data_IF_954021684077
#
_entry.id   IF_954021684077
#
_cell.length_a   1.000
_cell.length_b   1.000
_cell.length_c   1.000
_cell.angle_alpha   90.00
_cell.angle_beta   90.00
_cell.angle_gamma   90.00
#
_symmetry.space_group_name_H-M   'P 1'
#
loop_
_entity.id
_entity.type
_entity.pdbx_description
1 polymer ?
#
# COMPACT_ATOMS: atom_id res chain seq x y z
N UNK A 1 -30.70 39.00 9.96
CA UNK A 1 -30.37 37.20 9.93
C UNK A 1 -29.38 37.35 8.64
N UNK A 2 -28.11 37.06 9.61
CA UNK A 2 -27.24 36.42 8.62
C UNK A 2 -27.55 35.21 7.81
N UNK A 3 -27.75 34.88 6.72
CA UNK A 3 -28.11 33.61 5.94
C UNK A 3 -26.65 32.88 6.47
N UNK A 4 -26.81 31.59 6.81
CA UNK A 4 -25.75 30.99 6.70
C UNK A 4 -25.51 30.54 5.63
N UNK A 5 -24.13 30.44 5.36
CA UNK A 5 -23.00 30.47 3.94
C UNK A 5 -23.60 29.13 3.58
N UNK A 6 -24.34 28.33 3.02
CA UNK A 6 -24.40 26.58 3.08
C UNK A 6 -22.35 26.35 2.72
N UNK A 7 -22.25 25.10 3.63
CA UNK A 7 -21.01 24.76 3.77
C UNK A 7 -20.79 23.95 2.03
N UNK A 8 -19.99 24.78 1.12
CA UNK A 8 -19.44 24.55 0.05
C UNK A 8 -19.07 22.92 0.19
N UNK A 9 -19.41 22.02 -0.71
CA UNK A 9 -19.07 20.86 -0.93
C UNK A 9 -18.40 20.40 -2.09
N UNK A 10 -16.98 20.65 -2.36
CA UNK A 10 -16.74 20.28 -4.08
C UNK A 10 -16.74 19.15 -4.58
N UNK A 11 -17.43 18.97 -5.62
CA UNK A 11 -17.61 17.60 -6.10
C UNK A 11 -16.38 17.18 -7.12
N UNK A 12 -15.47 16.50 -6.54
CA UNK A 12 -13.82 16.28 -7.39
C UNK A 12 -14.37 14.95 -7.82
N UNK A 13 -13.96 15.54 -9.26
CA UNK A 13 -13.77 14.19 -10.32
C UNK A 13 -12.46 14.11 -10.46
N UNK A 14 -11.93 13.20 -10.96
CA UNK A 14 -10.67 12.90 -11.88
C UNK A 14 -10.78 12.27 -13.61
N UNK A 15 -9.65 12.56 -14.26
CA UNK A 15 -9.55 12.53 -15.57
C UNK A 15 -8.44 12.42 -16.36
N UNK A 16 -7.51 12.11 -17.41
CA UNK A 16 -6.38 12.06 -17.93
C UNK A 16 -6.62 13.80 -17.92
N UNK A 17 -5.17 14.51 -17.73
CA UNK A 17 -4.82 16.03 -18.82
C UNK A 17 -5.31 15.79 -20.44
N UNK A 18 -5.95 16.97 -20.85
CA UNK A 18 -5.94 17.11 -21.95
C UNK A 18 -5.21 18.38 -22.85
N UNK A 19 -5.17 18.72 -23.90
CA UNK A 19 -4.83 19.93 -24.58
C UNK A 19 -5.24 21.37 -24.26
N UNK A 20 -7.17 21.18 -23.88
CA UNK A 20 -7.16 21.95 -23.39
C UNK A 20 -7.02 22.59 -21.60
N UNK A 21 -6.18 22.05 -21.33
CA UNK A 21 -5.45 22.19 -19.92
C UNK A 21 -4.58 22.58 -20.03
N UNK A 22 -3.36 23.02 -21.07
CA UNK A 22 -2.01 23.73 -20.97
C UNK A 22 -1.83 25.15 -20.23
N UNK A 23 -2.67 25.89 -20.40
CA UNK A 23 -2.16 27.02 -19.85
C UNK A 23 -2.47 26.96 -18.50
N UNK A 24 -3.52 26.71 -17.75
CA UNK A 24 -4.26 26.33 -16.38
C UNK A 24 -2.78 25.93 -15.75
N UNK A 25 -2.67 24.70 -16.70
CA UNK A 25 -1.68 23.80 -15.90
C UNK A 25 -0.12 24.12 -16.05
N UNK A 26 0.16 25.42 -16.84
CA UNK A 26 1.53 26.06 -16.42
C UNK A 26 1.28 27.19 -15.32
N UNK A 27 0.29 27.48 -15.43
CA UNK A 27 -0.20 28.67 -14.27
C UNK A 27 0.36 27.93 -13.14
N UNK A 28 -0.53 26.65 -12.72
CA UNK A 28 -0.67 26.30 -11.37
C UNK A 28 1.16 25.69 -11.26
N UNK A 29 1.20 25.15 -12.34
CA UNK A 29 2.85 24.88 -11.84
C UNK A 29 4.02 25.90 -11.53
N UNK A 30 3.85 26.99 -11.74
CA UNK A 30 4.29 28.48 -11.66
C UNK A 30 4.09 28.77 -10.23
N UNK A 31 2.89 28.99 -9.85
CA UNK A 31 2.27 29.28 -8.37
C UNK A 31 2.88 28.09 -7.32
N UNK A 32 2.69 26.48 -7.61
CA UNK A 32 3.29 25.83 -6.76
C UNK A 32 4.48 25.60 -6.82
N UNK A 33 5.08 25.47 -7.65
CA UNK A 33 6.37 25.22 -7.54
C UNK A 33 7.55 26.30 -7.73
N UNK A 34 8.82 26.28 -6.97
CA UNK A 34 9.69 26.98 -7.15
C UNK A 34 10.60 26.91 -7.94
N UNK A 35 10.50 25.53 -8.97
CA UNK A 35 11.22 25.31 -9.78
C UNK A 35 10.83 25.61 -11.48
N UNK A 36 11.17 25.80 -12.56
CA UNK A 36 10.47 26.19 -13.99
C UNK A 36 11.09 24.95 -14.61
N UNK A 37 9.71 24.78 -15.17
CA UNK A 37 9.65 23.38 -16.47
C UNK A 37 9.75 24.44 -17.64
N UNK A 38 10.29 23.31 -18.76
CA UNK A 38 9.80 23.96 -19.79
C UNK A 38 8.82 23.89 -20.49
N UNK A 39 8.88 24.68 -21.54
CA UNK A 39 7.23 24.63 -22.30
C UNK A 39 7.31 23.31 -22.96
N UNK A 40 8.10 22.83 -23.61
CA UNK A 40 8.04 21.14 -24.10
C UNK A 40 7.37 19.75 -22.94
N UNK A 41 8.13 19.99 -21.86
CA UNK A 41 7.54 19.45 -20.75
C UNK A 41 5.97 19.22 -20.90
N UNK A 42 5.45 20.45 -20.79
CA UNK A 42 4.13 20.55 -20.47
C UNK A 42 3.25 19.86 -21.91
N UNK A 43 4.14 20.38 -23.50
CA UNK A 43 3.15 19.39 -24.36
C UNK A 43 3.59 18.59 -24.16
N UNK A 44 4.19 17.73 -24.10
CA UNK A 44 4.58 16.27 -23.55
C UNK A 44 3.27 15.55 -22.66
N UNK A 45 3.08 16.60 -21.85
CA UNK A 45 1.59 15.90 -20.86
C UNK A 45 0.37 16.10 -21.26
N UNK A 46 0.18 17.30 -21.94
CA UNK A 46 -1.11 17.53 -22.30
C UNK A 46 -1.68 16.64 -23.65
N UNK A 47 -0.50 15.95 -23.87
CA UNK A 47 -0.23 14.96 -25.67
C UNK A 47 -0.46 14.26 -25.37
N UNK A 48 0.09 13.82 -24.07
CA UNK A 48 0.50 12.02 -23.17
C UNK A 48 1.78 11.80 -23.99
N UNK A 49 2.83 12.07 -24.62
CA UNK A 49 3.93 11.77 -25.07
C UNK A 49 5.38 11.64 -24.20
N UNK A 50 4.92 10.06 -23.64
CA UNK A 50 5.83 9.82 -23.19
C UNK A 50 5.47 10.47 -21.57
N UNK A 51 4.46 10.77 -21.18
CA UNK A 51 4.00 11.30 -20.13
C UNK A 51 2.74 10.62 -19.39
N UNK A 52 2.44 9.56 -18.72
CA UNK A 52 0.90 9.82 -18.08
C UNK A 52 0.25 10.70 -16.74
N UNK A 53 -0.29 11.33 -17.02
CA UNK A 53 -1.00 12.21 -16.19
C UNK A 53 -2.57 12.25 -15.95
N UNK A 54 -2.90 12.84 -14.74
CA UNK A 54 -4.00 12.85 -14.44
C UNK A 54 -4.45 14.03 -13.82
N UNK A 55 -5.79 14.76 -13.67
CA UNK A 55 -6.36 15.85 -13.59
C UNK A 55 -7.67 16.04 -12.63
N UNK A 56 -7.26 16.68 -11.70
CA UNK A 56 -8.46 16.78 -10.24
C UNK A 56 -9.19 18.02 -11.36
N UNK A 57 -10.78 17.64 -11.02
CA UNK A 57 -11.34 19.20 -11.41
C UNK A 57 -12.33 19.22 -10.44
N UNK A 58 -13.54 20.36 -9.98
CA UNK A 58 -14.80 20.55 -9.15
C UNK A 58 -15.53 20.81 -10.57
N UNK A 59 -16.51 19.56 -10.13
CA UNK A 59 -17.36 19.76 -11.12
C UNK A 59 -18.91 20.63 -10.45
N UNK A 60 -18.43 20.67 -9.31
CA UNK A 60 -19.75 21.81 -8.76
C UNK A 60 -19.23 23.37 -8.63
N UNK A 61 -18.57 23.53 -9.26
CA UNK A 61 -18.36 25.09 -9.41
C UNK A 61 -19.54 25.99 -10.35
N UNK A 62 -19.96 26.77 -9.53
CA UNK A 62 -20.87 27.70 -9.91
C UNK A 62 -20.53 28.68 -11.16
N UNK A 63 -19.16 28.94 -11.43
CA UNK A 63 -19.12 29.80 -12.11
C UNK A 63 -18.82 29.70 -13.56
N UNK A 64 -19.27 28.23 -13.80
CA UNK A 64 -18.74 28.00 -14.92
C UNK A 64 -17.19 26.96 -15.52
N UNK A 65 -16.37 27.49 -14.51
CA UNK A 65 -15.16 26.72 -14.64
C UNK A 65 -15.17 25.20 -14.15
N UNK A 66 -16.08 24.55 -14.05
CA UNK A 66 -16.56 23.27 -13.66
C UNK A 66 -15.46 22.07 -14.03
N UNK A 67 -14.54 22.32 -15.35
CA UNK A 67 -13.45 21.69 -15.81
C UNK A 67 -12.73 22.17 -15.58
N UNK A 68 -12.05 23.21 -14.64
CA UNK A 68 -10.44 23.64 -14.46
C UNK A 68 -10.15 22.90 -13.68
N UNK A 69 -8.41 22.81 -13.87
CA UNK A 69 -7.99 22.24 -13.19
C UNK A 69 -7.71 22.27 -11.64
N UNK A 70 -8.25 21.49 -10.34
CA UNK A 70 -7.71 22.42 -9.01
C UNK A 70 -6.26 21.10 -9.09
N UNK A 71 -5.92 20.15 -9.33
CA UNK A 71 -5.20 19.41 -9.10
C UNK A 71 -4.61 18.53 -9.81
N UNK A 72 -3.31 17.99 -10.18
CA UNK A 72 -3.19 16.88 -10.78
C UNK A 72 -1.54 16.13 -10.60
N UNK A 73 -1.61 15.04 -11.18
CA UNK A 73 0.12 14.35 -11.03
C UNK A 73 0.38 13.69 -12.46
N UNK A 74 1.74 13.76 -12.26
CA UNK A 74 2.60 13.79 -13.94
C UNK A 74 3.41 12.61 -13.65
N UNK A 75 3.26 11.78 -14.76
CA UNK A 75 4.59 10.60 -14.34
C UNK A 75 5.02 10.12 -15.38
N UNK A 76 5.75 9.47 -15.41
CA UNK A 76 6.87 8.82 -16.55
C UNK A 76 7.04 7.26 -16.17
N UNK A 77 6.95 6.25 -17.15
CA UNK A 77 7.83 5.24 -17.10
C UNK A 77 9.12 4.84 -17.62
N UNK A 78 10.22 4.69 -16.60
CA UNK A 78 11.38 4.49 -16.50
C UNK A 78 11.77 2.87 -17.13
N UNK A 79 12.56 2.57 -17.76
CA UNK A 79 13.59 1.34 -17.90
C UNK A 79 13.68 1.41 -16.39
N UNK A 80 13.67 0.26 -15.47
CA UNK A 80 14.68 -0.09 -14.22
C UNK A 80 16.28 0.35 -14.17
N UNK A 81 16.58 -0.38 -15.39
CA UNK A 81 18.04 -0.27 -15.46
C UNK A 81 18.69 1.08 -15.88
N UNK A 82 18.08 2.11 -16.20
CA UNK A 82 17.90 3.13 -16.57
C UNK A 82 17.92 4.19 -15.71
N UNK A 83 17.35 3.74 -14.69
CA UNK A 83 16.95 4.56 -13.53
C UNK A 83 18.39 4.61 -11.99
N UNK A 84 18.19 5.88 -11.55
CA UNK A 84 19.18 6.02 -10.68
C UNK A 84 19.09 5.43 -9.82
N UNK A 85 17.79 4.56 -9.51
CA UNK A 85 17.53 4.21 -8.23
C UNK A 85 17.87 2.05 -8.65
N UNK A 86 18.19 1.96 -9.74
CA UNK A 86 18.73 0.50 -10.15
C UNK A 86 19.47 -0.28 -9.15
N UNK A 87 20.58 0.01 -8.25
CA UNK A 87 20.85 -0.44 -6.86
C UNK A 87 20.13 -1.06 -5.81
N UNK A 88 19.09 0.19 -6.02
CA UNK A 88 17.77 0.16 -4.52
C UNK A 88 16.57 -0.96 -5.14
N UNK A 89 16.73 -1.26 -6.33
CA UNK A 89 15.91 -2.73 -6.80
C UNK A 89 16.01 -3.92 -6.90
N UNK A 90 16.17 -4.87 -5.86
CA UNK A 90 16.80 -6.17 -5.28
C UNK A 90 17.27 -6.53 -6.85
N UNK A 91 18.52 -7.30 -6.38
CA UNK A 91 19.55 -7.90 -7.57
C UNK A 91 18.65 -8.55 -8.58
N UNK A 92 17.69 -9.13 -8.71
CA UNK A 92 17.03 -9.61 -9.58
C UNK A 92 16.06 -9.11 -10.85
N UNK A 93 16.61 -8.15 -11.20
CA UNK A 93 16.09 -7.30 -12.00
C UNK A 93 16.39 -7.89 -13.58
N UNK A 94 15.09 -8.11 -13.87
CA UNK A 94 15.05 -8.44 -15.49
C UNK A 94 15.38 -7.27 -15.99
N UNK A 95 16.03 -7.47 -17.73
CA UNK A 95 15.68 -6.68 -18.47
C UNK A 95 14.50 -5.80 -19.21
N UNK A 96 13.53 -6.32 -18.29
CA UNK A 96 12.46 -5.47 -18.82
C UNK A 96 11.06 -4.72 -17.99
N UNK A 97 12.43 -5.20 -16.66
CA UNK A 97 11.19 -4.47 -15.52
C UNK A 97 11.55 -2.90 -15.64
N UNK A 98 10.35 -2.13 -15.39
CA UNK A 98 10.12 -0.38 -15.37
C UNK A 98 9.59 0.07 -13.76
N UNK A 99 9.82 1.12 -14.01
CA UNK A 99 9.48 1.82 -12.80
C UNK A 99 8.32 3.17 -13.61
N UNK A 100 7.30 3.60 -12.24
CA UNK A 100 7.07 5.03 -12.60
C UNK A 100 7.51 6.16 -11.88
N UNK A 101 8.31 7.05 -12.34
CA UNK A 101 8.17 8.15 -11.92
C UNK A 101 7.36 9.39 -11.51
N UNK A 102 6.86 9.76 -10.61
CA UNK A 102 6.13 10.81 -10.31
C UNK A 102 7.15 11.87 -10.72
N UNK A 103 6.39 12.46 -11.81
CA UNK A 103 7.25 14.46 -11.86
C UNK A 103 7.39 15.06 -11.35
N UNK A 104 5.31 15.54 -10.92
CA UNK A 104 5.34 16.43 -10.45
C UNK A 104 3.95 16.63 -9.77
N UNK A 105 3.44 16.70 -8.37
CA UNK A 105 2.15 16.69 -7.81
C UNK A 105 2.07 17.95 -7.35
N UNK A 106 0.42 18.21 -7.77
CA UNK A 106 0.18 19.65 -7.27
C UNK A 106 -1.24 19.89 -6.45
N UNK A 107 -1.59 19.86 -6.05
CA UNK A 107 -3.21 20.55 -5.57
C UNK A 107 -3.73 22.30 -4.98
N UNK A 108 -4.01 23.04 -5.95
CA UNK A 108 -4.16 24.61 -5.29
C UNK A 108 -4.52 24.67 -3.99
N UNK A 109 -4.05 25.81 -3.24
CA UNK A 109 -4.31 26.02 -2.31
C UNK A 109 -5.70 25.84 -1.48
N UNK A 110 -6.84 26.56 -1.98
CA UNK A 110 -8.19 26.54 -1.82
C UNK A 110 -8.86 24.94 -1.68
N UNK A 111 -8.22 23.54 -2.43
CA UNK A 111 -8.46 22.32 -2.41
C UNK A 111 -7.40 21.51 -1.49
N UNK A 112 -6.53 21.86 -0.96
CA UNK A 112 -5.84 21.25 -0.04
C UNK A 112 -6.91 20.47 1.43
N UNK A 113 -6.17 19.44 1.51
CA UNK A 113 -6.41 18.82 2.87
C UNK A 113 -7.79 18.53 2.42
N UNK A 114 -8.41 17.68 1.28
CA UNK A 114 -9.85 17.19 0.94
C UNK A 114 -9.11 16.03 0.50
N UNK A 115 -8.48 15.27 0.35
CA UNK A 115 -7.73 14.06 -0.28
C UNK A 115 -7.58 13.82 -1.68
N UNK A 116 -7.73 15.30 -2.23
CA UNK A 116 -7.40 14.97 -3.55
C UNK A 116 -5.63 14.36 -3.93
N UNK A 117 -4.79 14.84 -3.51
CA UNK A 117 -3.16 14.70 -3.51
C UNK A 117 -3.58 12.73 -3.45
N UNK A 118 -4.22 12.37 -2.49
CA UNK A 118 -4.19 10.84 -2.32
C UNK A 118 -4.76 10.06 -2.97
N UNK A 119 -6.23 10.87 -3.43
CA UNK A 119 -6.79 10.08 -4.71
C UNK A 119 -6.02 9.85 -6.05
N UNK A 120 -5.25 10.92 -6.41
CA UNK A 120 -4.39 11.29 -7.31
C UNK A 120 -2.66 10.03 -7.06
N UNK A 121 -2.32 10.22 -6.06
CA UNK A 121 -1.35 9.04 -5.56
C UNK A 121 -2.00 7.63 -5.57
N UNK A 122 -3.22 7.25 -5.38
CA UNK A 122 -3.89 6.21 -5.44
C UNK A 122 -3.84 5.99 -6.61
N UNK A 123 -5.15 6.82 -7.36
CA UNK A 123 -4.60 6.69 -9.32
C UNK A 123 -3.04 5.83 -10.14
N UNK A 124 -2.22 6.85 -9.74
CA UNK A 124 -0.95 6.03 -9.76
C UNK A 124 -0.14 4.89 -9.26
N UNK A 125 -0.64 4.91 -8.22
CA UNK A 125 -0.32 3.15 -7.62
C UNK A 125 -1.12 2.22 -8.46
N UNK A 126 -2.14 1.93 -8.73
CA UNK A 126 -3.53 1.76 -9.09
C UNK A 126 -2.90 1.31 -10.61
N UNK A 127 -2.04 2.28 -11.07
CA UNK A 127 -1.58 2.15 -12.68
C UNK A 127 -0.22 1.67 -12.47
N UNK A 128 0.50 2.17 -11.75
CA UNK A 128 1.44 1.24 -11.82
C UNK A 128 1.60 -0.34 -11.59
N UNK A 129 0.42 -1.00 -10.28
CA UNK A 129 0.37 -2.48 -10.13
C UNK A 129 -0.49 -2.79 -11.29
N UNK A 130 -0.83 -2.40 -12.27
CA UNK A 130 -1.67 -2.71 -13.75
C UNK A 130 -0.30 -3.11 -14.55
N UNK A 131 0.75 -2.78 -14.34
CA UNK A 131 1.75 -2.86 -15.43
C UNK A 131 2.56 -4.10 -14.76
N UNK A 132 2.77 -5.04 -15.65
CA UNK A 132 3.06 -6.48 -14.66
C UNK A 132 5.03 -6.51 -14.52
N UNK A 133 5.32 -5.45 -15.65
CA UNK A 133 7.12 -5.33 -15.26
C UNK A 133 7.06 -4.19 -14.67
N UNK A 134 6.31 -3.53 -14.21
CA UNK A 134 6.47 -2.36 -12.98
C UNK A 134 7.01 -3.05 -12.00
N UNK A 135 8.17 -2.34 -10.77
CA UNK A 135 8.83 -3.06 -9.85
C UNK A 135 8.41 -1.53 -8.62
N UNK A 136 7.94 -0.09 -8.88
CA UNK A 136 8.45 0.35 -8.27
C UNK A 136 7.47 2.07 -8.38
N UNK A 137 6.85 2.68 -7.85
CA UNK A 137 6.30 3.89 -7.93
C UNK A 137 7.51 5.16 -6.94
N UNK A 138 8.23 5.52 -7.90
CA UNK A 138 9.39 6.73 -7.18
C UNK A 138 9.09 7.97 -7.52
N UNK A 139 9.90 9.05 -6.70
CA UNK A 139 9.53 10.24 -6.62
C UNK A 139 10.77 10.95 -6.08
N UNK A 140 11.59 12.45 -5.92
CA UNK A 140 11.89 13.63 -5.23
C UNK A 140 10.90 14.52 -4.86
N UNK A 141 11.64 14.76 -3.25
CA UNK A 141 11.24 15.91 -2.45
C UNK A 141 11.83 16.61 -2.15
N UNK A 142 12.02 17.96 -1.69
CA UNK A 142 12.80 19.03 -2.10
C UNK A 142 12.70 19.01 -0.11
N UNK A 143 13.68 18.99 -0.07
CA UNK A 143 14.18 18.48 1.82
C UNK A 143 13.52 19.71 2.86
N UNK A 144 13.06 20.86 2.13
CA UNK A 144 12.23 21.89 3.50
C UNK A 144 10.88 21.48 3.44
N UNK A 145 10.47 20.55 2.36
CA UNK A 145 9.10 20.10 1.99
C UNK A 145 8.48 19.41 3.09
N UNK A 146 8.20 20.06 4.39
CA UNK A 146 7.25 18.68 5.45
C UNK A 146 6.26 18.07 5.38
N UNK A 147 5.28 19.00 4.40
CA UNK A 147 3.85 18.64 4.07
C UNK A 147 4.49 17.45 2.96
N UNK A 148 4.78 17.86 2.13
CA UNK A 148 5.11 16.84 0.90
C UNK A 148 5.88 15.32 1.69
N UNK A 149 6.66 15.82 2.68
CA UNK A 149 7.46 14.50 3.46
C UNK A 149 6.97 13.56 4.04
N UNK A 150 5.84 14.35 4.65
CA UNK A 150 4.62 13.76 5.86
C UNK A 150 3.37 13.21 4.61
N UNK A 151 3.75 13.64 3.89
CA UNK A 151 2.17 13.28 2.98
C UNK A 151 2.51 11.67 2.31
N UNK A 152 3.61 11.65 1.45
CA UNK A 152 4.26 10.14 1.35
C UNK A 152 4.78 9.36 2.07
N UNK A 153 4.96 9.94 3.40
CA UNK A 153 5.01 8.68 4.50
C UNK A 153 3.77 8.13 4.64
N UNK A 154 2.67 8.87 4.83
CA UNK A 154 1.68 8.21 4.85
C UNK A 154 0.59 7.03 4.08
N UNK A 155 1.09 7.97 2.56
CA UNK A 155 0.83 7.26 1.73
C UNK A 155 1.69 5.85 1.48
N UNK A 156 2.45 5.22 2.46
CA UNK A 156 4.04 4.09 2.76
C UNK A 156 4.36 3.91 2.28
N UNK A 157 5.05 5.52 1.32
CA UNK A 157 6.91 5.58 0.17
C UNK A 157 7.34 5.54 1.59
N UNK A 158 8.34 4.77 1.00
CA UNK A 158 9.82 4.88 2.00
C UNK A 158 10.82 5.74 1.80
N UNK A 159 11.30 6.65 2.23
CA UNK A 159 12.35 7.34 2.12
C UNK A 159 13.52 6.69 2.15
N UNK A 160 14.31 6.46 1.00
CA UNK A 160 15.74 5.52 0.36
C UNK A 160 16.54 6.39 1.20
N UNK A 161 17.14 7.48 0.43
CA UNK A 161 17.75 8.64 0.99
C UNK A 161 17.98 9.77 0.84
N UNK A 162 18.56 10.83 1.42
CA UNK A 162 18.76 12.03 1.19
C UNK A 162 19.73 12.13 -0.25
N UNK A 163 19.74 13.50 -0.81
CA UNK A 163 20.39 13.09 -1.92
C UNK A 163 21.03 14.80 -2.01
N UNK A 164 22.15 15.01 -1.96
CA UNK A 164 23.08 16.69 -1.11
C UNK A 164 22.88 16.96 -2.46
N UNK A 165 22.91 18.40 -2.27
CA UNK A 165 22.45 19.81 -3.60
C UNK A 165 21.98 19.48 -4.57
N UNK A 166 20.88 18.56 -4.58
CA UNK A 166 20.13 17.80 -5.89
C UNK A 166 19.02 18.93 -6.38
N UNK A 167 18.42 20.21 -5.74
CA UNK A 167 18.05 21.39 -6.49
C UNK A 167 18.67 22.40 -6.34
N UNK A 168 18.51 23.39 -7.52
CA UNK A 168 19.39 24.50 -7.49
C UNK A 168 18.34 25.69 -7.96
N UNK A 169 17.90 26.55 -7.01
CA UNK A 169 16.84 26.79 -6.92
C UNK A 169 17.36 28.50 -6.78
N UNK A 170 17.30 29.66 -7.46
CA UNK A 170 16.91 30.75 -7.20
C UNK A 170 18.63 31.31 -6.48
N UNK A 171 19.99 30.26 -7.07
CA UNK A 171 21.06 31.15 -6.43
C UNK A 171 21.62 30.17 -5.65
N UNK A 172 20.58 28.75 -4.90
CA UNK A 172 20.78 28.21 -4.00
C UNK A 172 20.68 26.50 -4.17
N UNK A 173 21.30 25.93 -3.53
CA UNK A 173 21.49 24.09 -3.26
C UNK A 173 20.51 24.14 -2.48
N UNK A 174 19.73 22.73 -2.92
CA UNK A 174 19.10 22.11 -1.89
C UNK A 174 18.92 21.02 -2.09
N UNK A 175 18.71 20.05 -0.73
CA UNK A 175 18.75 18.81 -0.85
C UNK A 175 17.26 18.19 -1.37
N UNK A 176 17.39 16.66 -1.52
CA UNK A 176 16.01 15.89 -1.73
C UNK A 176 16.16 14.61 -1.09
N UNK A 177 14.71 14.55 -0.85
CA UNK A 177 14.42 13.28 -0.26
C UNK A 177 14.09 12.34 -1.55
N UNK A 178 14.41 11.51 -1.85
CA UNK A 178 13.79 10.47 -2.67
C UNK A 178 13.42 9.25 -1.86
N UNK A 179 11.89 8.87 -2.44
CA UNK A 179 10.96 7.85 -2.01
C UNK A 179 10.32 6.97 -2.92
N UNK A 180 10.58 5.84 -2.12
CA UNK A 180 9.64 4.86 -3.01
C UNK A 180 8.41 4.22 -2.40
N UNK A 181 7.63 3.61 -3.42
CA UNK A 181 6.68 2.61 -2.85
C UNK A 181 6.63 1.66 -4.19
N UNK A 182 7.04 -0.02 -3.80
CA UNK A 182 6.76 -0.96 -4.26
C UNK A 182 5.85 -1.63 -5.15
N UNK A 183 5.85 -2.31 -6.32
CA UNK A 183 4.79 -2.75 -6.76
C UNK A 183 4.69 -3.98 -7.07
N UNK A 184 4.32 -4.92 -7.18
CA UNK A 184 4.37 -6.22 -8.25
C UNK A 184 5.35 -7.12 -7.71
N UNK A 185 5.94 -7.05 -6.55
CA UNK A 185 7.05 -7.92 -5.82
C UNK A 185 8.09 -7.38 -5.76
N UNK A 186 8.29 -5.81 -6.24
CA UNK A 186 9.29 -5.19 -6.33
C UNK A 186 9.77 -4.72 -4.78
N UNK A 187 11.10 -5.24 -4.09
CA UNK A 187 11.65 -4.89 -3.27
C UNK A 187 12.91 -4.52 -3.21
N UNK A 188 13.16 -3.82 -1.59
CA UNK A 188 14.36 -3.25 -1.46
C UNK A 188 15.09 -4.06 -1.51
N UNK A 189 16.85 -4.19 -1.93
CA UNK A 189 17.57 -4.81 -1.32
C UNK A 189 17.69 -5.55 0.27
N UNK A 190 17.58 -6.42 0.33
CA UNK A 190 17.50 -6.83 1.79
C UNK A 190 19.01 -7.15 2.07
N UNK A 191 19.23 -6.54 3.26
CA UNK A 191 20.54 -6.50 3.78
C UNK A 191 20.31 -8.34 4.04
N UNK A 192 21.52 -9.04 4.07
CA UNK A 192 21.64 -10.29 4.33
C UNK A 192 21.38 -10.59 5.96
N UNK A 193 21.34 -9.67 6.60
CA UNK A 193 20.89 -9.57 8.28
C UNK A 193 18.83 -9.74 8.16
N UNK A 194 18.35 -8.67 7.11
CA UNK A 194 16.85 -8.85 7.31
C UNK A 194 16.71 -10.41 6.71
N UNK A 195 17.03 -11.02 5.67
CA UNK A 195 16.99 -12.14 5.34
C UNK A 195 17.52 -13.11 6.64
N UNK A 196 18.41 -12.89 7.40
CA UNK A 196 18.44 -13.94 8.42
C UNK A 196 17.50 -13.72 9.63
N UNK A 197 17.24 -12.40 9.48
CA UNK A 197 16.41 -11.77 10.73
C UNK A 197 14.62 -12.94 10.32
N UNK A 198 14.41 -13.13 9.09
CA UNK A 198 13.05 -13.37 8.30
C UNK A 198 13.16 -14.86 8.23
N UNK A 199 14.43 -15.45 8.41
CA UNK A 199 14.27 -16.63 8.62
C UNK A 199 14.67 -17.52 10.01
N UNK A 200 15.29 -16.64 11.00
CA UNK A 200 14.87 -16.70 12.52
C UNK A 200 12.94 -16.58 12.86
N UNK A 201 12.90 -15.57 12.39
CA UNK A 201 11.52 -15.48 12.27
C UNK A 201 10.63 -16.50 12.29
N UNK A 202 10.85 -17.04 11.47
CA UNK A 202 10.15 -18.40 10.05
C UNK A 202 10.30 -19.30 11.05
N UNK A 203 11.99 -19.73 11.45
CA UNK A 203 12.33 -21.04 12.49
C UNK A 203 11.58 -20.75 13.81
N UNK A 204 11.16 -19.60 14.44
CA UNK A 204 10.78 -19.32 15.30
C UNK A 204 9.52 -19.68 15.56
N UNK A 205 8.82 -19.24 14.23
CA UNK A 205 7.38 -20.06 14.30
C UNK A 205 7.37 -21.66 14.09
N UNK A 206 8.24 -22.04 13.53
CA UNK A 206 8.09 -23.31 13.07
C UNK A 206 8.32 -24.13 14.72
N UNK A 207 9.18 -23.75 15.44
CA UNK A 207 9.42 -24.18 16.16
C UNK A 207 8.12 -23.94 17.67
N UNK A 208 7.97 -23.02 17.44
CA UNK A 208 6.51 -22.67 18.66
C UNK A 208 5.27 -23.63 17.94
N UNK A 209 5.06 -24.22 16.50
CA UNK A 209 4.17 -24.81 16.34
C UNK A 209 4.46 -26.11 16.85
N UNK A 210 5.81 -26.60 16.47
CA UNK A 210 5.76 -27.97 17.02
C UNK A 210 5.78 -28.48 18.39
N UNK A 211 5.90 -26.93 19.28
CA UNK A 211 6.39 -27.12 20.65
C UNK A 211 4.25 -26.92 21.24
N UNK A 212 3.46 -26.26 20.85
CA UNK A 212 2.57 -26.25 20.94
C UNK A 212 2.03 -27.47 20.23
N UNK A 213 2.07 -28.45 19.14
CA UNK A 213 1.69 -29.90 19.10
C UNK A 213 2.33 -30.81 19.81
N UNK A 214 3.19 -30.90 20.59
CA UNK A 214 3.97 -31.88 21.42
C UNK A 214 3.20 -31.13 22.86
N UNK A 215 2.79 -30.31 23.38
CA UNK A 215 2.38 -29.71 24.52
C UNK A 215 0.89 -30.59 24.57
N UNK A 216 -0.01 -30.09 22.96
CA UNK A 216 -1.33 -30.67 22.81
C UNK A 216 -1.05 -32.27 22.48
N UNK A 217 0.00 -32.79 22.41
CA UNK A 217 -0.19 -33.85 22.63
C UNK A 217 -0.06 -35.03 23.63
N UNK A 218 1.15 -33.89 25.05
CA UNK A 218 1.45 -34.44 26.17
C UNK A 218 0.00 -34.18 26.85
N UNK A 219 -1.08 -32.93 26.88
CA UNK A 219 -2.50 -32.96 27.48
C UNK A 219 -2.78 -34.03 27.08
N UNK A 220 -2.62 -34.97 26.33
CA UNK A 220 -3.87 -35.99 25.38
C UNK A 220 -3.02 -37.63 26.00
N UNK A 221 -2.43 -37.06 26.14
CA UNK A 221 -2.18 -38.62 27.10
C UNK A 221 -2.04 -38.28 28.68
N UNK A 222 -1.64 -36.87 29.25
CA UNK A 222 -2.36 -36.57 30.23
C UNK A 222 -3.81 -36.82 31.09
N UNK A 223 -4.75 -36.45 29.94
CA UNK A 223 -5.99 -36.70 29.83
C UNK A 223 -6.63 -38.35 30.12
N UNK A 224 -5.39 -39.15 29.14
CA UNK A 224 -5.73 -40.27 29.18
C UNK A 224 -5.29 -41.66 30.13
N UNK A 225 -4.30 -40.84 31.05
CA UNK A 225 -3.98 -41.30 32.48
C UNK A 225 -5.22 -40.63 33.88
N UNK A 226 -5.59 -40.13 33.20
CA UNK A 226 -6.53 -39.67 34.52
C UNK A 226 -7.99 -40.06 34.43
N UNK A 227 -7.83 -40.98 32.85
CA UNK A 227 -9.02 -41.90 32.99
C UNK A 227 -9.06 -43.54 33.27
N UNK A 228 -7.82 -43.45 33.52
CA UNK A 228 -6.94 -44.97 34.06
C UNK A 228 -6.99 -45.29 35.68
N UNK A 229 -7.16 -43.76 36.58
CA UNK A 229 -7.41 -43.96 37.88
C UNK A 229 -8.52 -44.34 38.45
N UNK A 230 -9.88 -43.88 37.81
CA UNK A 230 -11.13 -44.12 38.47
C UNK A 230 -11.25 -45.59 38.30
N UNK A 231 -11.05 -46.77 37.58
CA UNK A 231 -11.58 -47.73 37.24
C UNK A 231 -10.78 -48.71 38.65
N UNK A 232 -10.07 -47.98 39.94
CA UNK A 232 -9.46 -49.38 40.79
C UNK A 232 -9.75 -49.43 42.20
N UNK A 233 -11.37 -48.21 42.65
CA UNK A 233 -11.67 -48.02 43.87
C UNK A 233 -13.22 -48.04 43.84
N UNK A 234 -13.03 -49.56 44.20
CA UNK A 234 -14.73 -49.92 44.86
C UNK A 234 -15.78 -50.75 44.97
N UNK A 235 -15.69 -51.91 44.38
CA UNK A 235 -17.37 -52.76 44.74
C UNK A 235 -18.05 -52.45 45.86
N UNK A 236 -19.34 -52.56 45.80
CA UNK A 236 -20.20 -52.32 47.31
C UNK A 236 -21.73 -52.23 46.53
N UNK A 237 -21.89 -54.13 45.88
CA UNK A 237 -23.00 -54.98 46.46
C UNK A 237 -24.11 -54.33 46.00
N UNK A 238 -25.19 -55.62 45.85
CA UNK A 238 -26.21 -56.60 46.43
C UNK A 238 -26.56 -57.60 45.15
N UNK A 239 -27.67 -58.26 45.45
CA UNK A 239 -28.05 -59.36 44.78
C UNK A 239 -28.83 -60.12 45.93
N UNK A 240 -30.02 -59.42 45.98
CA UNK A 240 -31.34 -60.66 46.61
C UNK A 240 -32.94 -60.83 46.06
N UNK A 241 -33.38 -61.34 45.31
CA UNK A 241 -34.60 -62.23 45.67
C UNK A 241 -35.85 -61.43 44.56
N UNK A 242 -36.36 -62.13 43.71
CA UNK A 242 -37.86 -62.66 44.21
C UNK A 242 -38.28 -63.31 42.68
N UNK A 243 -38.12 -64.62 42.66
CA UNK A 243 -39.67 -65.77 42.81
C UNK A 243 -40.59 -66.33 41.08
N UNK A 244 -40.27 -67.77 41.00
CA UNK A 244 -41.15 -68.38 40.31
C UNK A 244 -42.29 -68.17 39.52
N UNK A 245 -42.84 -68.49 38.12
CA UNK A 245 -43.70 -69.78 37.88
C UNK A 245 -44.00 -70.22 36.42
N UNK A 246 -42.83 -71.55 36.07
CA UNK A 246 -43.85 -72.82 35.71
C UNK A 246 -44.88 -72.42 34.51
N UNK A 247 -44.75 -73.60 33.72
CA UNK A 247 -44.30 -74.72 33.24
C UNK A 247 -44.77 -75.18 31.79
N UNK A 248 -44.18 -75.99 30.73
CA UNK A 248 -44.76 -76.55 29.85
C UNK A 248 -44.65 -76.50 28.26
N UNK A 249 -44.00 -77.65 27.65
CA UNK A 249 -44.45 -78.57 26.48
C UNK A 249 -42.88 -77.96 25.06
N UNK A 250 -42.17 -78.98 24.91
CA UNK A 250 -42.22 -79.67 24.07
C UNK A 250 -43.10 -79.87 22.74
N UNK A 251 -42.60 -79.86 21.30
CA UNK A 251 -41.77 -81.14 20.89
C UNK A 251 -41.85 -80.86 19.65
N UNK A 252 -40.29 -81.06 19.26
CA UNK A 252 -39.62 -81.44 17.50
C UNK A 252 -40.20 -81.53 16.22
N UNK A 253 -39.94 -81.03 15.29
CA UNK A 253 -39.31 -81.83 14.00
C UNK A 253 -38.04 -81.67 13.86
#
# INVERSE_FOLDING_TARGET
>A
MVVPKAVYRPTIVYRPIRPSDLEVLKQIHADLFPIRYESEFFLNVVSGNGIVSWAAVDSSRPDGENDELIGFVTTRIVVAKDSEIQDMLGYDLRSDQTLVYILTLGVIEPYRNLGIATSLIQEVIKYASGLDTCRAVYLHVIAYNEPAILFYKKMSFRCLRRLQDFYYIRGRHYDSFLFVYYVNGGRSPCSPLEVMVAVVAYLRSLFSSLVCRLWKSEDRKASRWSKCKETSSLLINQNKRIVSAENAGCQCV
#
